data_IF_765044641244
#
_entry.id   IF_765044641244
#
_cell.length_a   1.000
_cell.length_b   1.000
_cell.length_c   1.000
_cell.angle_alpha   90.00
_cell.angle_beta   90.00
_cell.angle_gamma   90.00
#
_symmetry.space_group_name_H-M   'P 1'
#
loop_
_entity.id
_entity.type
_entity.pdbx_description
1 polymer ?
#
# COMPACT_ATOMS: atom_id res chain seq x y z
N UNK A 1 15.44 -15.13 13.01
CA UNK A 1 14.85 -13.49 12.92
C UNK A 1 14.32 -13.58 13.96
N UNK A 2 14.51 -11.79 14.53
CA UNK A 2 14.31 -11.21 15.52
C UNK A 2 12.55 -10.63 15.47
N UNK A 3 11.55 -11.02 16.20
CA UNK A 3 10.72 -10.34 16.42
C UNK A 3 10.90 -8.80 16.99
N UNK A 4 10.60 -7.59 16.41
CA UNK A 4 10.42 -6.11 16.61
C UNK A 4 9.39 -5.76 17.13
N UNK A 5 8.05 -6.28 16.88
CA UNK A 5 7.10 -5.95 17.06
C UNK A 5 6.01 -6.75 17.45
N UNK A 6 5.56 -6.62 17.89
CA UNK A 6 3.84 -7.34 18.03
C UNK A 6 2.46 -6.59 17.89
N UNK A 7 1.71 -7.13 17.57
CA UNK A 7 0.59 -6.66 17.75
C UNK A 7 -0.72 -7.63 17.32
N UNK A 8 -1.83 -7.46 18.18
CA UNK A 8 -2.66 -8.32 18.10
C UNK A 8 -4.20 -7.72 17.51
N UNK A 9 -5.34 -7.94 17.08
CA UNK A 9 -6.06 -6.84 16.12
C UNK A 9 -7.57 -8.06 16.49
N UNK A 10 -8.33 -7.37 17.24
CA UNK A 10 -9.36 -8.22 17.53
C UNK A 10 -11.04 -7.62 16.56
N UNK A 11 -11.78 -8.77 15.89
CA UNK A 11 -12.69 -8.11 15.52
C UNK A 11 -14.23 -9.52 15.83
N UNK A 12 -14.68 -8.84 16.91
CA UNK A 12 -15.47 -10.01 17.67
C UNK A 12 -17.02 -10.62 16.72
N UNK A 13 -17.63 -9.57 16.66
CA UNK A 13 -19.01 -9.37 16.35
C UNK A 13 -18.70 -9.28 14.52
N UNK A 14 -17.50 -9.22 14.17
CA UNK A 14 -18.09 -9.09 12.44
C UNK A 14 -19.03 -7.56 11.97
N UNK A 15 -18.99 -6.90 13.68
CA UNK A 15 -19.55 -5.11 12.78
C UNK A 15 -18.54 -4.28 12.45
N UNK A 16 -18.46 -3.12 11.36
CA UNK A 16 -18.06 -3.00 10.89
C UNK A 16 -17.39 -1.66 11.67
N UNK A 17 -17.93 -1.52 13.05
CA UNK A 17 -18.02 0.34 13.43
C UNK A 17 -16.67 0.19 14.25
N UNK A 18 -15.91 -0.55 15.20
CA UNK A 18 -14.74 -0.12 15.28
C UNK A 18 -14.12 -1.47 15.55
N UNK A 19 -12.73 -1.34 14.87
CA UNK A 19 -11.86 -2.80 15.57
C UNK A 19 -10.55 -1.87 16.14
N UNK A 20 -10.70 -3.12 16.68
CA UNK A 20 -8.70 -2.37 18.02
C UNK A 20 -7.95 -3.55 18.14
N UNK A 21 -7.05 -3.15 18.20
CA UNK A 21 -5.91 -3.53 18.67
C UNK A 21 -5.19 -3.84 20.17
N UNK A 22 -4.74 -4.55 20.87
CA UNK A 22 -4.14 -5.08 21.88
C UNK A 22 -3.40 -3.52 22.05
N UNK A 23 -2.88 -2.63 22.02
CA UNK A 23 -2.61 -1.76 22.25
C UNK A 23 -3.26 -0.33 22.30
N UNK A 24 -4.62 -0.51 22.31
CA UNK A 24 -5.76 0.28 22.47
C UNK A 24 -6.25 1.06 21.13
N UNK A 25 -5.04 0.69 19.82
CA UNK A 25 -5.39 1.78 18.90
C UNK A 25 -6.95 1.44 17.90
N UNK A 26 -7.68 2.08 17.57
CA UNK A 26 -8.98 2.25 17.36
C UNK A 26 -9.13 1.91 15.52
N UNK A 27 -9.32 1.49 15.17
CA UNK A 27 -10.15 1.86 13.36
C UNK A 27 -11.68 1.37 13.32
N UNK A 28 -11.88 2.26 12.48
CA UNK A 28 -13.36 2.76 12.28
C UNK A 28 -13.21 1.81 10.78
N UNK A 29 -14.15 1.25 10.25
CA UNK A 29 -14.68 0.61 9.03
C UNK A 29 -15.69 0.63 8.97
N UNK A 30 -16.13 0.99 7.29
CA UNK A 30 -17.71 1.58 6.42
C UNK A 30 -17.54 0.39 5.23
N UNK A 31 -18.12 -0.47 4.83
CA UNK A 31 -18.02 -1.84 3.85
C UNK A 31 -18.04 -0.54 2.84
N UNK A 32 -19.16 0.51 2.87
CA UNK A 32 -19.71 1.22 1.89
C UNK A 32 -18.80 2.18 0.97
N UNK A 33 -18.72 2.47 -0.08
CA UNK A 33 -17.56 3.42 -0.80
C UNK A 33 -18.19 5.07 -0.85
N UNK A 34 -19.94 5.06 0.20
CA UNK A 34 -20.72 6.33 -0.19
C UNK A 34 -20.32 7.08 0.44
N UNK A 35 -20.63 6.69 2.13
CA UNK A 35 -20.29 7.57 2.85
C UNK A 35 -18.64 7.33 3.50
N UNK A 36 -18.43 8.75 4.01
CA UNK A 36 -17.07 9.07 4.18
C UNK A 36 -16.83 8.97 5.53
N UNK A 37 -17.17 8.40 6.56
CA UNK A 37 -17.05 8.21 7.76
C UNK A 37 -16.44 6.47 8.32
N UNK A 38 -15.04 6.58 8.45
CA UNK A 38 -14.46 4.84 8.50
C UNK A 38 -13.91 4.54 7.40
N UNK A 39 -13.05 3.48 7.42
CA UNK A 39 -12.11 3.14 5.88
C UNK A 39 -12.95 1.39 5.55
N UNK A 40 -12.67 1.80 4.30
CA UNK A 40 -12.82 0.52 3.49
C UNK A 40 -11.65 -0.21 3.81
N UNK A 41 -11.36 -2.20 4.11
CA UNK A 41 -10.61 -2.95 4.26
C UNK A 41 -9.40 -2.79 2.78
N UNK A 42 -9.73 -2.81 1.74
CA UNK A 42 -9.40 -2.53 0.48
C UNK A 42 -8.53 -1.14 0.60
N UNK A 43 -8.91 -0.45 0.96
CA UNK A 43 -8.28 1.30 0.90
C UNK A 43 -7.03 0.78 1.97
N UNK A 44 -7.47 0.43 3.01
CA UNK A 44 -6.05 0.24 4.50
C UNK A 44 -5.12 -0.01 4.01
N UNK A 45 -5.40 -1.00 2.90
CA UNK A 45 -4.10 -1.91 2.41
C UNK A 45 -3.59 -1.01 1.63
N UNK A 46 -4.34 -0.39 0.60
CA UNK A 46 -3.26 0.63 -0.10
C UNK A 46 -2.47 2.27 0.63
N UNK A 47 -3.37 2.71 1.54
CA UNK A 47 -3.02 3.67 2.70
C UNK A 47 -1.43 2.63 3.43
N UNK A 48 -1.76 1.47 3.26
CA UNK A 48 -0.25 0.69 4.03
C UNK A 48 0.89 0.92 2.94
N UNK A 49 0.60 0.12 1.19
CA UNK A 49 1.32 -0.05 0.92
C UNK A 49 2.28 1.13 0.18
N UNK A 50 1.17 2.55 0.10
CA UNK A 50 1.23 4.02 0.01
C UNK A 50 2.30 4.50 0.39
N UNK A 51 2.65 4.17 1.98
CA UNK A 51 3.08 4.76 3.21
C UNK A 51 4.64 3.76 3.04
N UNK A 52 4.76 2.72 2.77
CA UNK A 52 6.19 1.95 3.42
C UNK A 52 6.70 2.23 1.91
N UNK A 53 6.41 2.28 0.22
CA UNK A 53 6.51 2.65 -0.66
C UNK A 53 7.32 3.71 -0.90
N UNK A 54 6.56 4.57 0.06
CA UNK A 54 7.58 5.89 -0.27
C UNK A 54 8.39 6.20 0.64
N UNK A 55 8.43 5.25 2.12
CA UNK A 55 9.31 5.83 2.90
C UNK A 55 10.45 4.90 2.36
N UNK A 56 10.27 3.50 2.23
CA UNK A 56 11.18 3.00 1.02
C UNK A 56 12.20 3.55 0.63
N UNK A 57 11.47 3.80 -0.76
CA UNK A 57 11.88 5.13 -1.71
C UNK A 57 12.48 6.11 -1.12
N UNK A 58 11.98 6.61 0.23
CA UNK A 58 12.83 7.52 0.59
C UNK A 58 14.54 7.42 0.67
N UNK A 59 14.47 6.38 1.66
CA UNK A 59 15.38 5.82 2.27
C UNK A 59 16.36 4.95 0.61
N UNK A 60 16.16 4.56 0.04
CA UNK A 60 16.85 4.27 -1.06
C UNK A 60 17.64 5.57 -1.34
N UNK A 61 16.71 6.46 -2.09
CA UNK A 61 17.02 7.93 -1.96
C UNK A 61 18.17 8.07 -2.06
N UNK A 62 18.13 8.30 -0.23
CA UNK A 62 19.17 9.13 0.56
C UNK A 62 20.40 7.86 0.57
N UNK A 63 20.10 6.80 0.76
CA UNK A 63 21.97 6.15 0.57
C UNK A 63 22.21 6.12 -0.59
N UNK A 64 21.71 6.33 -1.69
CA UNK A 64 22.22 6.68 -2.83
C UNK A 64 23.24 7.95 -3.11
N UNK A 65 22.88 8.47 -2.46
CA UNK A 65 23.12 10.43 -1.97
C UNK A 65 22.08 10.95 -3.72
N UNK A 66 21.33 10.74 -3.60
CA UNK A 66 19.99 11.33 -4.39
C UNK A 66 19.30 12.09 -3.80
N UNK A 67 18.81 13.83 -3.70
CA UNK A 67 18.31 14.48 -3.32
C UNK A 67 17.45 15.48 -3.97
N UNK A 68 16.14 14.59 -4.23
CA UNK A 68 15.42 14.91 -5.22
C UNK A 68 13.98 14.71 -4.97
N UNK A 69 12.98 15.35 -5.17
CA UNK A 69 11.71 15.47 -5.32
C UNK A 69 11.15 13.90 -5.29
N UNK A 70 10.28 13.02 -4.93
CA UNK A 70 9.65 11.91 -4.86
C UNK A 70 8.14 11.80 -4.36
N UNK A 71 7.16 10.99 -4.93
CA UNK A 71 5.76 11.00 -4.45
C UNK A 71 5.22 9.69 -5.07
N UNK A 72 4.73 8.67 -4.16
CA UNK A 72 4.31 7.83 -4.46
C UNK A 72 2.07 7.59 -4.47
N UNK A 73 1.77 7.09 -5.15
CA UNK A 73 0.55 6.82 -5.38
C UNK A 73 -0.20 5.61 -5.26
N UNK A 74 -0.92 5.24 -5.40
CA UNK A 74 -1.24 3.52 -4.55
C UNK A 74 -2.98 3.80 -5.05
N UNK A 75 -3.91 3.38 -6.84
CA UNK A 75 -4.92 3.04 -6.94
C UNK A 75 -5.26 1.96 -6.71
N UNK A 76 -6.44 1.98 -5.53
CA UNK A 76 -7.23 1.03 -5.46
C UNK A 76 -8.08 0.84 -5.67
N UNK A 77 -8.70 -0.73 -6.40
CA UNK A 77 -9.64 -1.05 -7.42
C UNK A 77 -10.54 -2.91 -6.95
N UNK A 78 -11.44 -2.63 -6.72
CA UNK A 78 -12.42 -3.14 -6.21
C UNK A 78 -13.50 -4.04 -7.11
N UNK A 79 -13.13 -4.93 -7.61
CA UNK A 79 -13.54 -5.92 -9.35
C UNK A 79 -14.48 -6.67 -8.72
N UNK A 80 -15.28 -7.02 -9.59
CA UNK A 80 -16.21 -8.23 -9.34
C UNK A 80 -15.51 -9.24 -10.16
N UNK A 81 -15.45 -10.52 -9.40
CA UNK A 81 -14.81 -11.76 -9.98
C UNK A 81 -15.74 -12.20 -10.23
N UNK A 82 -17.23 -12.66 -9.74
CA UNK A 82 -17.88 -13.59 -10.45
C UNK A 82 -19.47 -12.63 -10.00
N UNK A 83 -20.27 -11.93 -10.46
CA UNK A 83 -21.76 -11.54 -10.50
C UNK A 83 -22.33 -12.27 -9.84
N UNK A 84 -22.23 -13.75 -10.70
CA UNK A 84 -22.89 -15.14 -9.68
C UNK A 84 -23.22 -15.13 -8.59
N UNK A 85 -21.74 -15.40 -7.83
CA UNK A 85 -21.53 -15.47 -6.65
C UNK A 85 -21.01 -15.03 -5.71
N UNK A 86 -21.50 -13.35 -6.16
CA UNK A 86 -20.46 -12.07 -5.59
C UNK A 86 -19.46 -12.29 -5.32
N UNK A 87 -18.63 -12.67 -5.69
CA UNK A 87 -17.00 -12.53 -5.36
C UNK A 87 -16.59 -11.17 -6.18
N UNK A 88 -15.86 -11.05 -4.93
CA UNK A 88 -14.99 -9.66 -5.20
C UNK A 88 -13.91 -9.79 -5.24
N UNK A 89 -12.85 -8.97 -5.60
CA UNK A 89 -11.08 -8.99 -5.72
C UNK A 89 -10.79 -7.67 -5.81
N UNK A 90 -9.69 -7.82 -5.07
CA UNK A 90 -9.13 -6.13 -4.80
C UNK A 90 -7.83 -5.94 -5.70
N UNK A 91 -7.64 -5.19 -6.13
CA UNK A 91 -6.61 -4.83 -7.09
C UNK A 91 -5.83 -3.54 -7.02
N UNK A 92 -4.23 -3.31 -7.19
CA UNK A 92 -3.79 -2.13 -6.82
C UNK A 92 -2.49 -1.77 -7.60
N UNK A 93 -2.70 -0.58 -7.82
CA UNK A 93 -1.72 -0.30 -8.80
C UNK A 93 -0.56 1.28 -8.29
N UNK A 94 0.43 1.00 -8.40
CA UNK A 94 1.12 1.76 -7.70
C UNK A 94 2.07 2.40 -8.35
N UNK A 95 2.46 3.49 -8.41
CA UNK A 95 3.26 4.73 -9.23
C UNK A 95 4.06 5.24 -8.26
N UNK A 96 5.53 5.48 -8.98
CA UNK A 96 6.61 6.11 -7.93
C UNK A 96 7.08 7.31 -9.00
N UNK A 97 6.61 8.36 -8.76
CA UNK A 97 6.95 9.45 -9.23
C UNK A 97 8.20 9.71 -8.38
N UNK A 98 9.52 10.26 -9.62
CA UNK A 98 10.80 10.50 -9.02
C UNK A 98 11.52 11.43 -10.21
N UNK A 99 11.88 12.62 -9.40
CA UNK A 99 12.25 13.24 -9.96
C UNK A 99 13.95 13.31 -10.39
N UNK A 100 13.58 12.19 -11.18
CA UNK A 100 14.97 11.88 -12.32
C UNK A 100 14.85 11.51 -13.68
N UNK A 101 15.45 12.11 -14.60
CA UNK A 101 15.49 12.09 -16.17
C UNK A 101 15.45 10.44 -16.86
N UNK A 102 16.52 10.25 -16.33
CA UNK A 102 17.20 8.64 -16.55
C UNK A 102 15.68 7.46 -16.39
N UNK A 103 15.67 7.04 -17.15
CA UNK A 103 14.75 6.12 -17.10
C UNK A 103 14.89 5.08 -16.50
N UNK A 104 16.36 4.19 -16.85
CA UNK A 104 17.11 3.14 -16.44
C UNK A 104 17.03 3.66 -15.06
N UNK A 105 17.67 4.37 -15.09
CA UNK A 105 18.05 4.80 -13.31
C UNK A 105 16.83 4.60 -12.35
N UNK A 106 15.74 5.40 -12.82
CA UNK A 106 14.24 5.15 -12.11
C UNK A 106 13.46 3.70 -12.17
N UNK A 107 13.85 2.67 -12.72
CA UNK A 107 13.44 1.30 -13.22
C UNK A 107 14.00 0.37 -11.99
N UNK A 108 15.57 0.99 -11.64
CA UNK A 108 16.55 0.54 -10.96
C UNK A 108 16.10 0.71 -9.72
N UNK A 109 16.05 1.99 -9.42
CA UNK A 109 15.49 2.37 -7.92
C UNK A 109 14.13 1.87 -7.54
N UNK A 110 13.08 1.54 -8.73
CA UNK A 110 11.90 1.24 -8.23
C UNK A 110 11.76 -0.58 -7.83
N UNK A 111 13.06 -1.16 -8.63
CA UNK A 111 12.98 -2.31 -8.35
C UNK A 111 13.58 -2.70 -6.66
N UNK A 112 14.84 -1.75 -6.65
CA UNK A 112 15.29 -2.06 -5.73
C UNK A 112 14.01 -1.88 -4.34
N UNK A 113 13.40 -0.87 -4.41
CA UNK A 113 12.47 -0.30 -3.42
C UNK A 113 11.22 -1.39 -3.63
N UNK A 114 10.54 -2.31 -4.33
CA UNK A 114 9.68 -3.03 -4.47
C UNK A 114 10.38 -4.42 -3.72
N UNK A 115 11.52 -5.15 -3.89
CA UNK A 115 12.21 -5.70 -3.33
C UNK A 115 12.16 -5.50 -1.58
N UNK A 116 12.16 -4.28 -1.18
CA UNK A 116 12.97 -3.82 0.04
C UNK A 116 11.74 -3.51 0.87
N UNK A 117 10.36 -3.05 -0.11
CA UNK A 117 9.37 -2.94 1.00
C UNK A 117 8.46 -3.95 1.48
N UNK A 118 8.53 -4.19 2.90
CA UNK A 118 7.98 -5.36 3.36
C UNK A 118 6.91 -5.47 2.93
N UNK A 119 5.84 -4.25 2.72
CA UNK A 119 4.20 -4.62 2.19
C UNK A 119 4.70 -5.36 0.72
N UNK A 120 5.29 -4.34 0.28
CA UNK A 120 5.42 -5.16 -1.61
C UNK A 120 5.68 -6.81 -1.33
N UNK A 121 6.44 -7.07 -0.60
CA UNK A 121 7.02 -8.32 0.05
C UNK A 121 5.78 -9.30 0.14
N UNK A 122 4.70 -8.73 0.93
CA UNK A 122 3.28 -9.27 1.52
C UNK A 122 2.74 -9.57 0.24
N UNK A 123 2.43 -8.42 -0.41
CA UNK A 123 1.51 -8.07 -1.67
C UNK A 123 1.48 -8.82 -2.88
N UNK A 124 2.86 -9.91 -3.02
CA UNK A 124 3.60 -9.99 -4.01
C UNK A 124 2.26 -11.24 -4.84
N UNK A 125 1.18 -10.49 -5.37
CA UNK A 125 0.27 -11.07 -6.55
C UNK A 125 0.04 -11.28 -7.75
N UNK A 126 -1.07 -11.56 -8.62
CA UNK A 126 -1.10 -11.27 -9.89
C UNK A 126 -1.68 -9.58 -9.90
N UNK A 127 -2.70 -9.54 -8.55
CA UNK A 127 -3.26 -8.57 -8.01
C UNK A 127 -2.33 -6.98 -8.17
N UNK A 128 -1.51 -7.10 -8.03
CA UNK A 128 -0.76 -5.85 -7.67
C UNK A 128 0.12 -5.27 -9.04
N UNK A 129 0.37 -4.32 -9.45
CA UNK A 129 1.01 -3.62 -10.61
C UNK A 129 2.24 -2.54 -9.59
N UNK A 130 3.15 -2.22 -10.33
CA UNK A 130 4.23 -1.04 -9.68
C UNK A 130 4.54 -0.61 -11.07
N UNK A 131 4.53 0.67 -11.21
CA UNK A 131 5.47 1.52 -12.72
C UNK A 131 5.87 2.54 -11.65
N UNK A 132 6.82 3.28 -12.63
CA UNK A 132 7.81 4.28 -12.35
C UNK A 132 7.13 5.78 -12.97
N UNK A 133 7.60 7.03 -13.05
CA UNK A 133 7.50 8.14 -13.43
C UNK A 133 8.68 9.63 -13.29
N UNK A 134 8.74 10.29 -14.56
CA UNK A 134 9.56 11.26 -13.58
C UNK A 134 8.51 12.73 -13.24
N UNK A 135 9.12 13.34 -12.03
CA UNK A 135 8.02 13.14 -11.21
C UNK A 135 7.16 15.26 -11.75
N UNK A 136 7.98 15.10 -12.42
CA UNK A 136 7.76 17.01 -13.06
C UNK A 136 8.09 16.63 -15.02
#
# INVERSE_FOLDING_TARGET
>A
MKILYKSLIENEIGDYSEIYSINGKKIRFNPTHIDQDGHNPGELIAFSWCTCLQATLKYVLKTKGYNVYSKTTVEYLKLYESNEKKEFRFQYKAILYIDISDKDIRNDLMLEVHNRCPVSKLLKTENITINNKKAH
#
